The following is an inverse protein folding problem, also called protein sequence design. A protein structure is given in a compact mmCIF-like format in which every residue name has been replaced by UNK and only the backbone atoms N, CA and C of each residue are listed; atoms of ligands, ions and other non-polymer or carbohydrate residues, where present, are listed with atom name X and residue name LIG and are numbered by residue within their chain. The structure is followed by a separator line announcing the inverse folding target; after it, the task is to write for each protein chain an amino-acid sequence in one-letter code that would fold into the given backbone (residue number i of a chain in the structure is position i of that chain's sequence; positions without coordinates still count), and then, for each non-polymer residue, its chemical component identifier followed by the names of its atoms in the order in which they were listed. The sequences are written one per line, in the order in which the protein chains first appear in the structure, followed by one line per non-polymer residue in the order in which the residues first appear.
data_IF_745993214387
#
_entry.id   IF_745993214387
#
_cell.length_a   1.000
_cell.length_b   1.000
_cell.length_c   1.000
_cell.angle_alpha   90.00
_cell.angle_beta   90.00
_cell.angle_gamma   90.00
#
_symmetry.space_group_name_H-M   'P 1'
#
loop_
_entity.id
_entity.type
_entity.pdbx_description
1 polymer ?
#
# COMPACT_ATOMS: atom_id res chain seq x y z
N UNK A 1 -27.99 -43.82 18.27
CA UNK A 1 -26.70 -42.89 17.19
C UNK A 1 -26.52 -42.30 18.06
N UNK A 2 -25.59 -41.91 18.37
CA UNK A 2 -24.73 -40.96 19.52
C UNK A 2 -24.21 -39.64 18.48
N UNK A 3 -24.95 -38.24 19.23
CA UNK A 3 -24.62 -36.99 18.45
C UNK A 3 -22.78 -36.89 19.06
N UNK A 4 -22.09 -36.88 18.24
CA UNK A 4 -20.54 -36.63 18.43
C UNK A 4 -20.45 -34.97 18.83
N UNK A 5 -20.07 -34.60 19.98
CA UNK A 5 -19.98 -33.17 20.30
C UNK A 5 -18.47 -32.58 20.16
N UNK A 6 -17.98 -32.77 19.01
CA UNK A 6 -16.63 -32.89 18.83
C UNK A 6 -16.29 -31.41 19.34
N UNK A 7 -15.34 -31.06 20.63
CA UNK A 7 -15.19 -29.64 21.33
C UNK A 7 -13.96 -29.57 20.19
N UNK A 8 -14.63 -28.45 19.40
CA UNK A 8 -14.01 -27.74 18.39
C UNK A 8 -13.24 -27.00 19.13
N UNK A 9 -11.32 -27.56 19.15
CA UNK A 9 -10.44 -26.71 19.95
C UNK A 9 -10.79 -25.76 18.90
N UNK A 10 -10.85 -24.20 19.76
CA UNK A 10 -10.49 -23.11 18.69
C UNK A 10 -9.20 -22.58 18.79
N UNK A 11 -8.81 -22.65 17.50
CA UNK A 11 -7.45 -22.69 16.39
C UNK A 11 -7.07 -20.94 15.85
N UNK A 12 -6.19 -20.48 16.27
CA UNK A 12 -5.58 -19.20 15.82
C UNK A 12 -4.75 -19.67 14.73
N UNK A 13 -4.91 -19.01 13.66
CA UNK A 13 -4.71 -19.42 11.91
C UNK A 13 -3.75 -18.59 11.58
N UNK A 14 -2.48 -18.03 11.35
CA UNK A 14 -1.72 -17.10 10.71
C UNK A 14 -0.75 -17.60 9.71
N UNK A 15 -0.95 -16.51 8.65
CA UNK A 15 -0.74 -16.83 7.38
C UNK A 15 0.89 -16.21 6.83
N UNK A 16 1.43 -16.63 6.97
CA UNK A 16 2.64 -15.95 6.01
C UNK A 16 3.27 -15.25 4.88
N UNK A 17 4.02 -15.16 4.58
CA UNK A 17 4.51 -13.78 3.18
C UNK A 17 4.60 -15.41 2.16
N UNK A 18 4.92 -16.46 2.72
CA UNK A 18 5.44 -18.04 1.59
C UNK A 18 3.74 -18.28 1.43
N UNK A 19 2.92 -18.08 2.26
CA UNK A 19 1.69 -18.50 1.90
C UNK A 19 1.45 -19.86 2.65
N UNK A 20 1.94 -20.29 3.33
CA UNK A 20 2.15 -21.15 4.54
C UNK A 20 0.99 -20.85 5.57
N UNK A 21 -0.06 -21.34 6.25
CA UNK A 21 -0.90 -21.39 7.68
C UNK A 21 0.43 -22.31 8.56
N UNK A 22 0.17 -21.48 9.52
CA UNK A 22 0.46 -22.24 11.13
C UNK A 22 -0.35 -22.01 12.10
N UNK A 23 -0.70 -22.56 12.56
CA UNK A 23 -1.79 -23.50 13.36
C UNK A 23 -1.63 -23.10 15.00
N UNK A 24 -1.82 -22.33 15.80
CA UNK A 24 -1.49 -22.42 17.25
C UNK A 24 -2.74 -22.77 17.74
N UNK A 25 -3.36 -22.99 19.42
CA UNK A 25 -4.01 -23.11 19.93
C UNK A 25 -4.10 -21.80 20.71
N UNK A 26 -5.62 -21.67 20.94
CA UNK A 26 -6.22 -20.16 21.32
C UNK A 26 -6.41 -20.87 22.54
N UNK A 27 -5.99 -19.32 23.85
CA UNK A 27 -5.49 -18.54 23.56
C UNK A 27 -4.14 -17.93 23.62
N UNK A 28 -3.52 -17.39 22.71
CA UNK A 28 -1.91 -17.12 22.29
C UNK A 28 -2.61 -15.66 21.85
N UNK A 29 -1.05 -15.13 22.96
CA UNK A 29 -0.28 -13.84 22.32
C UNK A 29 0.67 -13.44 21.05
N UNK A 30 0.35 -12.21 20.91
CA UNK A 30 0.91 -11.86 19.57
C UNK A 30 2.38 -12.04 19.82
N UNK A 31 2.99 -11.41 21.18
CA UNK A 31 4.19 -11.84 21.15
C UNK A 31 5.37 -13.21 21.46
N UNK A 32 4.19 -14.20 21.62
CA UNK A 32 4.44 -15.10 21.74
C UNK A 32 4.72 -16.21 20.37
N UNK A 33 4.07 -15.67 19.34
CA UNK A 33 3.63 -15.83 17.55
C UNK A 33 5.30 -15.23 17.24
N UNK A 34 5.17 -13.92 17.28
CA UNK A 34 6.45 -13.09 16.94
C UNK A 34 7.84 -13.44 17.57
N UNK A 35 7.68 -13.99 19.00
CA UNK A 35 9.39 -14.39 19.59
C UNK A 35 10.03 -15.27 18.44
N UNK A 36 9.38 -16.28 17.47
CA UNK A 36 9.44 -16.92 16.95
C UNK A 36 10.34 -16.86 15.12
N UNK A 37 9.36 -15.23 15.00
CA UNK A 37 9.10 -15.08 13.53
C UNK A 37 9.45 -13.42 13.57
N UNK A 38 10.75 -13.28 14.34
CA UNK A 38 11.56 -11.77 14.16
C UNK A 38 11.29 -10.85 12.87
N UNK A 39 11.11 -9.30 13.00
CA UNK A 39 11.48 -8.45 11.90
C UNK A 39 9.79 -8.68 10.68
N UNK A 40 8.95 -9.42 11.72
CA UNK A 40 7.37 -9.72 11.11
C UNK A 40 6.41 -8.60 12.16
N UNK A 41 5.06 -8.46 11.74
CA UNK A 41 3.99 -7.93 12.59
C UNK A 41 3.12 -8.34 12.16
N UNK A 42 1.87 -8.75 12.97
CA UNK A 42 0.44 -10.02 12.87
C UNK A 42 -0.25 -8.57 12.54
N UNK A 43 -0.96 -9.04 11.62
CA UNK A 43 -2.33 -8.07 11.31
C UNK A 43 -3.61 -9.21 11.55
N UNK A 44 -5.20 -8.05 11.33
CA UNK A 44 -6.13 -8.87 10.75
C UNK A 44 -6.11 -8.95 9.77
N UNK A 45 -5.70 -7.69 8.88
CA UNK A 45 -6.68 -7.51 7.26
C UNK A 45 -5.46 -7.41 6.65
N UNK A 46 -5.11 -8.14 5.01
CA UNK A 46 -4.31 -7.29 4.53
C UNK A 46 -4.47 -6.86 3.46
N UNK A 47 -5.70 -6.20 3.86
CA UNK A 47 -6.32 -4.34 3.21
C UNK A 47 -5.74 -3.15 3.55
N UNK A 48 -5.53 -3.33 4.93
CA UNK A 48 -5.18 -2.21 5.80
C UNK A 48 -3.84 -2.75 6.44
N UNK A 49 -2.80 -1.63 6.19
CA UNK A 49 -1.12 -2.08 6.56
C UNK A 49 -1.03 -1.19 7.99
N UNK A 50 -1.91 -0.54 8.63
CA UNK A 50 -1.80 0.02 9.59
C UNK A 50 -2.66 -0.57 10.74
N UNK A 51 -3.30 -2.22 10.58
CA UNK A 51 -4.01 -2.36 11.45
C UNK A 51 -3.80 -3.70 11.92
N UNK A 52 -1.99 -3.17 12.82
CA UNK A 52 -0.97 -4.17 13.01
C UNK A 52 -1.91 -4.46 14.60
N UNK A 53 -1.93 -5.62 15.03
CA UNK A 53 -2.13 -6.16 16.17
C UNK A 53 -0.88 -5.82 17.25
N UNK A 54 -1.21 -5.26 18.61
CA UNK A 54 -0.23 -4.67 19.32
C UNK A 54 0.35 -6.05 20.22
N UNK A 55 1.57 -6.33 20.68
CA UNK A 55 2.16 -7.44 21.60
C UNK A 55 1.15 -8.31 22.77
N UNK A 56 0.93 -7.51 22.77
CA UNK A 56 0.34 -7.97 24.40
C UNK A 56 -1.39 -8.25 24.16
N UNK A 57 -1.63 -8.14 22.71
CA UNK A 57 -2.94 -8.49 22.44
C UNK A 57 -3.26 -10.22 21.93
N UNK A 58 -4.59 -10.56 22.93
CA UNK A 58 -4.79 -12.36 22.56
C UNK A 58 -5.06 -12.65 20.79
N UNK A 59 -4.32 -13.19 20.34
CA UNK A 59 -5.01 -13.83 19.43
C UNK A 59 -6.22 -14.88 19.80
N UNK A 60 -7.53 -14.51 19.26
CA UNK A 60 -8.55 -15.43 19.32
C UNK A 60 -8.64 -16.62 18.13
N UNK A 61 -9.13 -17.75 18.74
CA UNK A 61 -9.36 -18.63 18.11
C UNK A 61 -10.20 -18.90 17.36
N UNK A 62 -10.31 -18.94 16.11
CA UNK A 62 -11.67 -19.04 15.02
C UNK A 62 -11.08 -17.88 13.99
N UNK A 63 -10.17 -17.32 14.19
CA UNK A 63 -9.55 -16.24 13.82
C UNK A 63 -8.79 -16.35 13.14
N UNK A 64 -8.23 -15.67 11.64
CA UNK A 64 -7.21 -15.58 10.59
C UNK A 64 -6.61 -14.52 11.03
N UNK A 65 -5.41 -14.45 10.76
CA UNK A 65 -4.27 -13.58 10.95
C UNK A 65 -3.08 -13.86 9.77
N UNK A 66 -2.36 -12.48 9.46
CA UNK A 66 -1.12 -12.00 8.81
C UNK A 66 -0.20 -11.40 9.25
N UNK A 67 0.95 -12.63 8.98
CA UNK A 67 2.22 -12.11 8.89
C UNK A 67 2.84 -11.43 7.92
N UNK A 68 3.26 -9.67 8.62
CA UNK A 68 3.78 -9.09 7.64
C UNK A 68 5.12 -8.64 7.58
N UNK A 69 5.84 -8.73 7.06
CA UNK A 69 7.37 -8.59 7.41
C UNK A 69 7.64 -6.67 7.82
N UNK A 70 8.04 -6.17 8.53
CA UNK A 70 8.47 -5.08 8.94
C UNK A 70 9.46 -4.39 7.60
N UNK A 71 9.06 -3.29 7.11
CA UNK A 71 9.52 -2.61 6.14
C UNK A 71 10.95 -1.61 7.08
N UNK A 72 12.14 -1.80 6.82
CA UNK A 72 13.02 -1.15 7.62
C UNK A 72 12.76 0.18 6.81
N UNK A 73 13.01 1.41 8.23
CA UNK A 73 13.03 2.58 8.11
C UNK A 73 13.88 2.74 7.07
N UNK A 74 13.58 3.96 5.81
CA UNK A 74 15.01 3.91 4.91
C UNK A 74 15.76 4.50 5.63
N UNK A 75 16.86 4.36 5.08
CA UNK A 75 18.04 5.52 6.33
C UNK A 75 18.09 6.66 5.42
N UNK A 76 17.61 7.51 6.61
CA UNK A 76 17.54 8.79 6.41
C UNK A 76 19.11 9.38 6.11
N UNK A 77 19.22 9.97 4.97
CA UNK A 77 20.57 10.59 4.43
C UNK A 77 20.97 11.84 5.24
N UNK A 78 21.75 11.53 5.88
CA UNK A 78 21.94 12.65 7.10
C UNK A 78 23.00 13.58 6.14
N UNK A 79 21.92 14.49 5.86
CA UNK A 79 22.40 15.92 5.72
C UNK A 79 23.34 16.73 6.73
N UNK A 80 24.54 16.24 6.60
CA UNK A 80 25.22 17.11 7.45
C UNK A 80 25.36 18.30 7.02
N UNK A 81 24.63 19.60 7.39
CA UNK A 81 25.50 20.57 8.35
C UNK A 81 25.39 20.94 9.60
N UNK A 82 26.29 21.07 10.16
CA UNK A 82 26.56 21.66 11.75
C UNK A 82 26.25 22.87 11.51
N UNK A 83 25.78 23.74 12.76
CA UNK A 83 25.18 24.95 13.61
C UNK A 83 24.73 24.72 14.31
N UNK A 84 25.48 25.04 15.57
CA UNK A 84 25.15 25.34 17.00
C UNK A 84 24.09 24.28 18.24
N UNK A 85 24.46 23.98 18.96
CA UNK A 85 24.55 22.82 20.01
C UNK A 85 23.11 22.82 20.71
N UNK A 86 22.49 22.02 21.17
CA UNK A 86 21.25 21.89 22.52
C UNK A 86 20.09 22.49 22.76
N UNK A 87 19.33 21.33 22.39
CA UNK A 87 18.63 20.78 23.85
C UNK A 87 17.15 19.63 23.34
N UNK A 88 17.70 18.65 23.91
CA UNK A 88 16.86 16.98 23.83
C UNK A 88 15.41 18.05 24.18
N UNK A 89 14.36 17.56 23.46
CA UNK A 89 12.77 17.12 23.82
C UNK A 89 12.52 15.86 22.73
N UNK A 90 12.50 15.03 22.94
CA UNK A 90 11.69 13.91 21.92
C UNK A 90 10.37 14.17 21.47
N UNK A 91 10.05 15.13 20.50
CA UNK A 91 9.09 15.43 19.97
C UNK A 91 8.87 14.23 18.81
N UNK A 92 7.76 13.33 19.04
CA UNK A 92 7.41 11.86 18.02
C UNK A 92 7.27 12.55 16.96
N UNK A 93 8.32 12.51 15.98
CA UNK A 93 8.43 13.47 14.72
C UNK A 93 7.21 12.67 13.84
N UNK A 94 6.00 13.47 13.50
CA UNK A 94 5.22 12.85 12.78
C UNK A 94 5.84 12.70 11.30
N UNK A 95 5.65 11.90 10.61
CA UNK A 95 6.32 10.93 9.51
C UNK A 95 5.41 12.53 8.64
N UNK A 96 6.69 12.98 7.97
CA UNK A 96 6.60 13.99 6.80
C UNK A 96 5.77 13.19 5.76
N UNK A 97 4.71 13.36 5.44
CA UNK A 97 3.74 13.01 4.57
C UNK A 97 4.00 13.60 3.24
N UNK A 98 4.82 13.48 2.83
CA UNK A 98 5.49 13.38 1.26
C UNK A 98 3.96 13.78 0.62
N UNK A 99 3.65 15.07 0.59
CA UNK A 99 1.76 15.10 -0.34
C UNK A 99 2.61 15.05 -1.94
N UNK A 100 2.42 14.03 -2.59
CA UNK A 100 2.64 14.20 -4.52
C UNK A 100 1.52 14.41 -4.72
N UNK A 101 1.11 15.70 -5.49
CA UNK A 101 -0.02 15.92 -6.46
C UNK A 101 -0.18 15.79 -7.90
N UNK A 102 -0.89 15.22 -8.21
CA UNK A 102 -0.88 14.44 -9.77
C UNK A 102 -2.02 15.40 -10.12
N UNK A 103 -1.66 15.60 -11.13
CA UNK A 103 -2.73 17.05 -12.23
C UNK A 103 -2.73 15.28 -13.47
N UNK A 104 -4.51 14.97 -13.48
CA UNK A 104 -5.06 14.10 -14.45
C UNK A 104 -5.75 15.12 -15.39
N UNK A 105 -5.36 14.83 -16.79
CA UNK A 105 -6.63 14.83 -17.57
C UNK A 105 -6.68 14.12 -18.36
N UNK A 106 -8.21 14.71 -18.39
CA UNK A 106 -9.54 13.42 -19.01
C UNK A 106 -10.32 14.77 -20.25
N UNK A 107 -11.21 14.25 -21.04
CA UNK A 107 -12.08 14.38 -21.74
C UNK A 107 -13.55 14.38 -20.50
N UNK A 108 -14.34 14.90 -21.44
CA UNK A 108 -15.84 15.91 -20.42
C UNK A 108 -16.24 14.74 -20.56
N UNK A 109 -16.46 13.68 -21.81
CA UNK A 109 -16.81 12.36 -21.98
C UNK A 109 -16.27 11.38 -20.55
N UNK A 110 -15.11 11.09 -20.54
CA UNK A 110 -14.53 10.54 -19.43
C UNK A 110 -15.32 10.45 -17.59
N UNK A 111 -15.01 12.41 -17.60
CA UNK A 111 -15.73 12.49 -16.41
C UNK A 111 -16.86 12.10 -16.05
N UNK A 112 -17.58 12.53 -17.00
CA UNK A 112 -18.96 12.01 -16.96
C UNK A 112 -19.30 10.78 -16.72
N UNK A 113 -18.55 10.03 -17.76
CA UNK A 113 -18.33 8.34 -17.51
C UNK A 113 -18.12 8.35 -15.15
N UNK A 114 -16.64 8.92 -15.69
CA UNK A 114 -16.95 9.13 -13.95
C UNK A 114 -17.74 9.02 -12.47
N UNK A 115 -18.45 10.12 -12.98
CA UNK A 115 -19.05 10.96 -12.41
C UNK A 115 -20.58 9.56 -12.37
N UNK A 116 -21.30 8.85 -13.03
CA UNK A 116 -22.54 8.45 -13.05
C UNK A 116 -22.11 6.97 -12.74
N UNK A 117 -20.65 6.41 -12.79
CA UNK A 117 -20.14 4.98 -12.47
C UNK A 117 -20.01 4.64 -10.96
N UNK A 118 -19.69 6.12 -9.95
CA UNK A 118 -19.86 5.85 -8.70
C UNK A 118 -21.14 6.16 -7.74
N UNK A 119 -22.04 5.02 -7.21
CA UNK A 119 -23.15 5.44 -6.44
C UNK A 119 -22.93 6.81 -5.64
N UNK A 120 -23.75 7.90 -6.24
CA UNK A 120 -23.16 8.80 -4.71
C UNK A 120 -22.51 9.90 -5.30
N UNK A 121 -22.10 9.75 -6.36
CA UNK A 121 -21.02 10.84 -6.99
C UNK A 121 -20.26 11.37 -6.10
N UNK A 122 -19.10 9.91 -5.16
CA UNK A 122 -18.47 10.43 -4.49
C UNK A 122 -17.05 9.11 -5.12
N UNK A 123 -16.22 10.29 -5.84
CA UNK A 123 -14.83 9.22 -6.39
C UNK A 123 -14.02 9.68 -5.51
N UNK A 124 -13.66 7.73 -5.04
CA UNK A 124 -12.58 7.99 -4.55
C UNK A 124 -10.89 7.67 -5.35
N UNK A 125 -10.25 7.57 -4.53
CA UNK A 125 -8.61 7.43 -5.12
C UNK A 125 -8.18 6.45 -5.95
N UNK A 126 -9.06 5.29 -5.15
CA UNK A 126 -8.46 3.80 -6.35
C UNK A 126 -9.73 4.19 -7.18
N UNK A 127 -10.75 4.44 -7.20
CA UNK A 127 -11.71 4.56 -8.81
C UNK A 127 -10.86 5.13 -9.67
N UNK A 128 -9.93 6.33 -9.37
CA UNK A 128 -9.04 6.69 -10.73
C UNK A 128 -7.88 6.62 -10.91
N UNK A 129 -6.70 5.32 -9.77
CA UNK A 129 -5.84 4.69 -10.02
C UNK A 129 -6.34 3.24 -11.12
N UNK A 130 -7.49 2.91 -11.02
CA UNK A 130 -7.73 1.54 -11.82
C UNK A 130 -7.96 1.38 -12.60
N UNK A 131 -8.59 2.77 -13.11
CA UNK A 131 -9.16 2.99 -14.85
C UNK A 131 -8.10 3.68 -15.07
N UNK A 132 -6.97 4.32 -14.48
CA UNK A 132 -5.25 4.43 -15.34
C UNK A 132 -4.59 2.65 -15.92
N UNK A 133 -5.02 1.94 -14.95
CA UNK A 133 -4.34 0.49 -14.96
C UNK A 133 -5.18 0.19 -16.61
N UNK A 134 -6.52 -0.14 -16.57
CA UNK A 134 -7.38 -0.53 -17.18
C UNK A 134 -7.18 0.17 -19.05
N UNK A 135 -6.79 1.40 -18.98
CA UNK A 135 -6.22 2.32 -20.49
C UNK A 135 -4.95 1.45 -20.81
N UNK A 136 -3.79 0.93 -19.95
CA UNK A 136 -2.66 0.51 -20.35
C UNK A 136 -3.12 -1.09 -21.15
N UNK A 137 -3.91 -1.64 -20.86
CA UNK A 137 -4.16 -2.86 -21.39
C UNK A 137 -4.91 -3.13 -22.56
N UNK A 138 -5.47 -2.20 -22.79
CA UNK A 138 -6.50 -1.99 -24.41
C UNK A 138 -5.55 -0.90 -25.75
N UNK A 139 -4.04 -0.77 -25.36
CA UNK A 139 -3.07 -0.06 -26.26
C UNK A 139 -2.28 -1.01 -27.00
N UNK A 140 -1.92 -2.28 -26.51
CA UNK A 140 -0.92 -3.21 -27.17
C UNK A 140 -0.75 -4.02 -28.11
N UNK A 141 -2.67 -3.78 -28.91
CA UNK A 141 -2.42 -4.15 -30.12
C UNK A 141 -2.58 -3.97 -31.06
N UNK A 142 -1.91 -2.63 -31.44
CA UNK A 142 -1.49 -1.87 -33.57
C UNK A 142 -0.58 -1.26 -33.08
N UNK A 143 0.56 -1.88 -33.05
CA UNK A 143 1.85 -0.60 -33.68
C UNK A 143 2.83 -1.72 -34.40
N UNK A 144 2.88 -1.75 -35.77
CA UNK A 144 3.96 -2.68 -35.81
C UNK A 144 5.26 -2.17 -36.23
N UNK A 145 6.12 -3.02 -35.15
CA UNK A 145 7.66 -2.73 -34.91
C UNK A 145 8.05 -2.70 -35.94
N UNK A 146 8.40 -1.33 -36.83
CA UNK A 146 9.40 -0.57 -37.47
C UNK A 146 10.40 -0.73 -36.98
N UNK A 147 11.80 -1.61 -36.96
CA UNK A 147 13.00 -1.20 -36.19
C UNK A 147 13.61 -0.40 -37.07
N UNK A 148 14.29 0.73 -36.22
CA UNK A 148 14.88 1.76 -36.64
C UNK A 148 15.62 1.54 -35.25
N UNK A 149 16.92 1.18 -35.68
CA UNK A 149 18.28 1.27 -34.45
C UNK A 149 18.60 2.84 -34.87
N UNK A 150 19.05 3.43 -34.02
CA UNK A 150 19.51 5.11 -34.47
C UNK A 150 20.11 4.98 -32.67
N UNK A 151 21.63 5.06 -33.24
CA UNK A 151 22.61 5.84 -31.52
C UNK A 151 21.72 7.48 -31.29
N UNK A 152 21.30 7.90 -30.28
CA UNK A 152 22.00 9.17 -30.23
C UNK A 152 21.03 9.20 -29.02
N UNK A 153 22.66 10.05 -27.70
CA UNK A 153 22.39 10.55 -26.70
C UNK A 153 21.47 11.41 -26.62
N UNK A 154 20.39 11.55 -26.07
CA UNK A 154 19.60 12.70 -24.98
C UNK A 154 19.17 12.06 -24.06
N UNK A 155 19.36 11.46 -22.49
CA UNK A 155 19.16 11.83 -21.55
C UNK A 155 18.05 13.33 -21.10
N UNK A 156 16.78 13.79 -21.25
CA UNK A 156 16.56 14.96 -21.12
C UNK A 156 15.07 15.16 -21.40
N UNK A 157 14.35 14.19 -21.95
CA UNK A 157 12.82 14.82 -22.63
C UNK A 157 12.00 14.47 -21.17
N UNK A 158 11.97 14.56 -20.26
CA UNK A 158 10.53 14.66 -19.57
C UNK A 158 8.94 15.15 -20.29
N UNK A 159 8.30 14.60 -19.75
CA UNK A 159 6.94 15.16 -20.54
C UNK A 159 6.71 16.90 -20.33
N UNK A 160 6.66 17.34 -21.27
CA UNK A 160 6.49 18.65 -21.40
C UNK A 160 5.33 18.85 -21.88
N UNK A 161 4.06 19.34 -20.87
CA UNK A 161 2.90 19.52 -21.73
C UNK A 161 2.28 20.69 -22.97
N UNK A 162 1.65 20.31 -23.78
CA UNK A 162 1.76 21.11 -25.12
C UNK A 162 1.10 22.26 -24.88
N UNK A 163 0.98 22.62 -23.43
CA UNK A 163 0.16 24.45 -23.18
C UNK A 163 1.22 24.65 -21.98
N UNK A 164 1.65 25.37 -22.39
CA UNK A 164 2.89 26.21 -21.41
C UNK A 164 2.56 26.78 -20.28
N UNK A 165 1.04 27.26 -19.81
CA UNK A 165 -0.31 27.38 -18.61
C UNK A 165 -1.13 27.35 -18.78
N UNK A 166 -2.16 26.99 -17.82
CA UNK A 166 -3.93 27.34 -17.73
C UNK A 166 -3.96 28.14 -16.66
N UNK A 167 -4.66 29.71 -17.62
CA UNK A 167 -4.69 30.52 -16.88
C UNK A 167 -6.01 30.55 -15.24
N UNK A 168 -5.74 31.00 -14.48
CA UNK A 168 -6.51 30.99 -13.43
C UNK A 168 -7.56 32.17 -12.95
N UNK A 169 -8.85 31.97 -13.29
CA UNK A 169 -9.30 33.09 -13.35
C UNK A 169 -9.61 33.46 -11.40
N UNK A 170 -9.76 34.63 -11.00
CA UNK A 170 -9.64 35.11 -9.80
C UNK A 170 -11.24 35.36 -9.83
#
# INVERSE_FOLDING_TARGET
MGNCIVHQQKIVRVMKTDGKILEYKAPVKVHQVLSQLSGHVISNSLKVIDQNLQPDDDMLGGKFYYLLPILPPKPATKKKVKFADDQLVEEKAKPKTEVVRIKLVISVKELQALLMSTEGGLITVDHIANRCVQKEQISTNDIKSSVIDDYSTDRGKGWKPVLDDIPEFD
#
